data_IF_138720957180
#
_entry.id   IF_138720957180
#
_cell.length_a   1.000
_cell.length_b   1.000
_cell.length_c   1.000
_cell.angle_alpha   90.00
_cell.angle_beta   90.00
_cell.angle_gamma   90.00
#
_symmetry.space_group_name_H-M   'P 1'
#
loop_
_entity.id
_entity.type
_entity.pdbx_description
1 polymer ?
#
# COMPACT_ATOMS: atom_id res chain seq x y z
N UNK A 1 -50.53 -6.75 -37.60
CA UNK A 1 -50.10 -8.26 -37.01
C UNK A 1 -48.40 -8.11 -37.49
N UNK A 2 -47.33 -7.95 -36.76
CA UNK A 2 -46.24 -7.90 -37.06
C UNK A 2 -45.77 -8.99 -36.78
N UNK A 3 -45.03 -9.82 -37.52
CA UNK A 3 -44.39 -11.20 -37.14
C UNK A 3 -42.95 -11.37 -36.49
N UNK A 4 -42.85 -11.23 -35.29
CA UNK A 4 -41.76 -11.85 -34.43
C UNK A 4 -41.03 -12.99 -35.34
N UNK A 5 -39.83 -12.23 -35.85
CA UNK A 5 -38.70 -13.55 -35.96
C UNK A 5 -37.80 -14.19 -35.16
N UNK A 6 -37.65 -15.07 -34.44
CA UNK A 6 -36.59 -15.44 -33.57
C UNK A 6 -35.39 -15.31 -33.97
N UNK A 7 -34.07 -14.48 -33.63
CA UNK A 7 -32.40 -14.62 -33.88
C UNK A 7 -32.29 -16.00 -33.62
N UNK A 8 -31.69 -16.57 -34.87
CA UNK A 8 -31.01 -18.69 -34.67
C UNK A 8 -29.71 -17.58 -34.83
N UNK A 9 -29.28 -17.55 -33.49
CA UNK A 9 -27.55 -17.37 -33.21
C UNK A 9 -27.03 -18.98 -33.89
N UNK A 10 -26.63 -18.33 -34.99
CA UNK A 10 -25.58 -19.96 -35.63
C UNK A 10 -24.40 -20.08 -34.29
N UNK A 11 -24.44 -21.66 -34.35
CA UNK A 11 -23.24 -22.28 -33.27
C UNK A 11 -22.04 -21.80 -33.49
N UNK A 12 -21.64 -21.59 -34.83
CA UNK A 12 -20.18 -21.00 -35.41
C UNK A 12 -19.90 -20.11 -34.63
N UNK A 13 -20.79 -18.74 -34.09
CA UNK A 13 -20.70 -17.92 -33.12
C UNK A 13 -20.00 -18.09 -31.77
N UNK A 14 -20.70 -18.99 -31.51
CA UNK A 14 -20.76 -19.73 -30.40
C UNK A 14 -18.96 -20.12 -29.94
N UNK A 15 -18.57 -20.97 -30.82
CA UNK A 15 -17.24 -21.08 -30.81
C UNK A 15 -16.51 -20.14 -31.00
N UNK A 16 -16.71 -19.27 -31.98
CA UNK A 16 -15.60 -18.05 -31.65
C UNK A 16 -15.19 -17.37 -30.78
N UNK A 17 -16.54 -16.85 -30.21
CA UNK A 17 -16.57 -16.67 -28.69
C UNK A 17 -15.76 -17.08 -27.55
N UNK A 18 -15.63 -18.44 -27.77
CA UNK A 18 -15.44 -19.11 -26.71
C UNK A 18 -13.79 -19.15 -27.19
N UNK A 19 -13.09 -19.93 -28.33
CA UNK A 19 -11.58 -19.51 -28.78
C UNK A 19 -11.21 -17.91 -28.50
N UNK A 20 -12.00 -16.66 -28.29
CA UNK A 20 -11.49 -15.91 -28.02
C UNK A 20 -10.76 -15.63 -26.24
N UNK A 21 -12.11 -16.17 -25.39
CA UNK A 21 -12.01 -16.15 -23.82
C UNK A 21 -10.52 -17.41 -23.78
N UNK A 22 -10.63 -18.36 -24.42
CA UNK A 22 -9.17 -19.13 -24.29
C UNK A 22 -8.04 -18.67 -24.71
N UNK A 23 -8.30 -17.60 -25.59
CA UNK A 23 -6.97 -16.80 -26.34
C UNK A 23 -6.47 -15.75 -24.89
N UNK A 24 -7.30 -15.50 -24.31
CA UNK A 24 -7.16 -14.13 -23.20
C UNK A 24 -6.81 -14.74 -21.70
N UNK A 25 -6.30 -16.02 -21.42
CA UNK A 25 -5.47 -16.81 -20.52
C UNK A 25 -3.74 -16.30 -20.76
N UNK A 26 -3.37 -15.14 -21.36
CA UNK A 26 -2.17 -14.79 -20.68
C UNK A 26 -1.60 -15.01 -19.21
N UNK A 27 -0.83 -15.86 -18.88
CA UNK A 27 -0.76 -15.52 -17.89
C UNK A 27 -0.16 -14.29 -17.23
N UNK A 28 -0.98 -14.02 -16.21
CA UNK A 28 -0.35 -12.16 -15.64
C UNK A 28 0.67 -12.41 -14.67
N UNK A 29 2.22 -12.29 -15.68
CA UNK A 29 3.16 -11.89 -14.10
C UNK A 29 3.26 -10.99 -13.44
N UNK A 30 2.36 -11.40 -12.35
CA UNK A 30 2.72 -10.69 -11.13
C UNK A 30 3.83 -10.23 -10.69
N UNK A 31 4.53 -9.27 -10.13
CA UNK A 31 5.29 -8.45 -9.80
C UNK A 31 6.54 -10.28 -9.20
N UNK A 32 7.90 -9.81 -8.54
CA UNK A 32 8.38 -10.78 -7.62
C UNK A 32 7.99 -10.06 -6.50
N UNK A 33 7.53 -11.13 -5.23
CA UNK A 33 7.40 -10.15 -3.81
C UNK A 33 8.41 -9.86 -3.63
N UNK A 34 8.64 -8.66 -3.20
CA UNK A 34 10.09 -8.19 -2.68
C UNK A 34 9.76 -8.30 -1.11
N UNK A 35 10.53 -9.03 -0.19
CA UNK A 35 10.05 -9.22 1.40
C UNK A 35 10.92 -8.13 1.91
N UNK A 36 10.36 -8.33 3.02
CA UNK A 36 10.71 -6.93 4.00
C UNK A 36 10.64 -7.12 5.45
N UNK A 37 11.37 -6.25 5.87
CA UNK A 37 10.66 -6.15 7.68
C UNK A 37 10.65 -4.47 8.03
N UNK A 38 9.59 -3.98 8.99
CA UNK A 38 9.37 -3.13 9.34
C UNK A 38 10.06 -2.81 10.69
N UNK A 39 10.67 -1.79 11.00
CA UNK A 39 10.99 -1.03 12.34
C UNK A 39 10.34 -0.12 12.39
N UNK A 40 9.27 -0.32 13.33
CA UNK A 40 8.94 1.00 13.59
C UNK A 40 8.94 1.25 15.57
N UNK A 41 9.95 2.29 15.80
CA UNK A 41 9.97 2.24 17.22
C UNK A 41 8.93 3.10 18.39
N UNK A 42 8.71 3.09 19.35
CA UNK A 42 7.71 3.57 20.57
C UNK A 42 8.04 4.73 20.24
N UNK A 43 6.74 5.56 20.06
CA UNK A 43 6.99 6.86 20.65
C UNK A 43 6.72 7.38 22.45
N UNK A 44 6.65 6.20 23.18
CA UNK A 44 6.17 6.42 24.48
C UNK A 44 5.03 6.40 24.91
N UNK A 45 4.19 6.65 24.14
CA UNK A 45 2.66 6.97 24.56
C UNK A 45 1.57 5.44 24.10
N UNK A 46 1.62 4.77 24.98
CA UNK A 46 1.00 2.99 24.64
C UNK A 46 -0.52 3.47 24.06
N UNK A 47 -1.26 3.89 24.14
CA UNK A 47 -2.23 4.26 23.13
C UNK A 47 -1.90 4.90 21.89
N UNK A 48 -0.98 5.59 21.44
CA UNK A 48 -0.48 6.13 20.37
C UNK A 48 0.35 5.23 20.10
N UNK A 49 0.93 4.67 20.62
CA UNK A 49 2.01 3.59 19.93
C UNK A 49 1.26 2.33 19.51
N UNK A 50 0.22 2.09 19.96
CA UNK A 50 -1.28 0.91 19.37
C UNK A 50 -1.78 1.64 17.96
N UNK A 51 -2.14 2.67 18.49
CA UNK A 51 -3.07 3.51 17.21
C UNK A 51 -1.94 3.76 15.90
N UNK A 52 -0.75 3.80 16.04
CA UNK A 52 0.33 3.99 14.92
C UNK A 52 0.89 2.48 14.16
N UNK A 53 1.15 1.78 14.76
CA UNK A 53 0.79 0.31 14.85
C UNK A 53 -0.50 -0.66 13.87
N UNK A 54 -1.60 -0.20 14.26
CA UNK A 54 -2.82 -0.41 13.69
C UNK A 54 -3.08 0.29 12.38
N UNK A 55 -2.24 0.91 12.13
CA UNK A 55 -2.71 2.14 11.30
C UNK A 55 -1.48 1.83 10.05
N UNK A 56 -0.63 1.30 10.03
CA UNK A 56 0.66 0.62 9.22
C UNK A 56 0.35 -0.34 8.73
N UNK A 57 0.17 -0.30 7.52
CA UNK A 57 -0.06 -1.37 6.08
C UNK A 57 1.27 -2.18 6.23
N UNK A 58 2.22 -1.23 6.19
CA UNK A 58 3.51 -1.78 6.11
C UNK A 58 3.82 -2.89 7.21
N UNK A 59 3.92 -2.76 8.98
CA UNK A 59 3.18 -3.58 9.39
C UNK A 59 2.52 -4.38 9.05
N UNK A 60 0.94 -4.47 8.77
CA UNK A 60 -0.18 -5.55 8.93
C UNK A 60 0.15 -6.69 8.13
N UNK A 61 0.94 -5.98 6.57
CA UNK A 61 0.84 -6.84 5.47
C UNK A 61 2.45 -7.21 5.03
N UNK A 62 3.38 -7.21 6.02
CA UNK A 62 4.77 -7.58 5.78
C UNK A 62 4.73 -9.14 5.43
N UNK A 63 3.34 -10.04 5.80
CA UNK A 63 3.44 -11.65 5.87
C UNK A 63 2.50 -11.89 4.95
N UNK A 64 1.08 -11.38 4.86
CA UNK A 64 0.21 -11.91 4.13
C UNK A 64 -0.08 -11.24 2.80
N UNK A 65 0.27 -10.23 2.58
CA UNK A 65 0.06 -10.00 1.15
C UNK A 65 1.25 -8.89 0.54
N UNK A 66 2.39 -9.97 0.26
CA UNK A 66 3.47 -9.19 -0.35
C UNK A 66 3.69 -8.61 -1.37
N UNK A 67 4.34 -7.46 -1.62
CA UNK A 67 3.89 -6.72 -2.83
C UNK A 67 5.95 -6.86 -3.73
N UNK A 68 5.74 -6.56 -5.04
CA UNK A 68 6.59 -6.21 -5.55
C UNK A 68 7.39 -4.90 -5.30
N UNK A 69 8.70 -4.76 -6.00
CA UNK A 69 9.73 -3.49 -5.51
C UNK A 69 9.29 -2.19 -5.69
N UNK A 70 8.40 -1.82 -6.80
CA UNK A 70 7.58 -0.28 -7.21
C UNK A 70 6.27 -0.16 -5.83
N UNK A 71 5.62 -1.47 -5.91
CA UNK A 71 4.37 -1.17 -5.24
C UNK A 71 4.83 -1.52 -3.45
N UNK A 72 6.27 -2.02 -3.08
CA UNK A 72 6.33 -1.94 -1.99
C UNK A 72 6.98 -0.06 -1.63
N UNK A 73 7.37 0.45 -2.49
CA UNK A 73 7.42 2.07 -2.38
C UNK A 73 6.31 2.59 -2.44
N UNK A 74 5.31 2.40 -3.03
CA UNK A 74 3.67 3.19 -3.06
C UNK A 74 3.15 2.78 -1.54
N UNK A 75 3.08 1.44 -1.08
CA UNK A 75 2.68 0.91 -0.11
C UNK A 75 3.28 2.58 1.16
N UNK A 76 4.77 2.21 1.02
CA UNK A 76 5.00 2.93 2.13
C UNK A 76 4.69 4.19 2.25
N UNK A 77 4.54 5.02 0.88
CA UNK A 77 4.22 6.22 0.55
C UNK A 77 2.85 6.49 1.11
N UNK A 78 2.01 5.81 1.14
CA UNK A 78 0.71 5.65 1.66
C UNK A 78 0.88 5.34 3.39
N UNK A 79 1.61 4.59 4.05
CA UNK A 79 1.42 4.66 5.69
C UNK A 79 2.43 5.75 6.00
N UNK A 80 2.95 6.49 5.21
CA UNK A 80 3.45 7.90 5.71
C UNK A 80 1.78 8.93 6.09
N UNK A 81 0.95 8.68 5.05
CA UNK A 81 0.17 9.61 5.26
C UNK A 81 -1.11 8.99 6.21
N UNK A 82 -0.97 7.76 6.74
CA UNK A 82 -1.59 6.91 7.42
C UNK A 82 -0.98 7.18 8.81
N UNK A 83 0.51 7.23 9.18
CA UNK A 83 0.92 7.45 10.30
C UNK A 83 0.44 8.82 10.65
N UNK A 84 0.54 9.89 9.67
CA UNK A 84 0.45 11.35 10.08
C UNK A 84 -0.88 11.52 10.12
N UNK A 85 -2.14 10.56 9.65
CA UNK A 85 -3.42 11.19 10.09
C UNK A 85 -3.84 10.39 11.53
N UNK A 86 -2.93 9.37 11.70
CA UNK A 86 -3.10 9.04 13.38
C UNK A 86 -2.55 9.59 14.23
N UNK A 87 -1.27 10.63 13.97
CA UNK A 87 -0.81 11.79 15.14
C UNK A 87 -1.46 12.86 15.35
N UNK A 88 -2.00 12.77 14.12
CA UNK A 88 -2.76 14.48 14.18
C UNK A 88 -4.36 13.81 14.75
N UNK A 89 -4.79 12.53 14.61
CA UNK A 89 -5.85 12.30 15.73
C UNK A 89 -5.89 12.62 17.27
N UNK A 90 -4.54 12.35 17.47
CA UNK A 90 -4.01 11.94 18.84
C UNK A 90 -3.32 13.95 19.23
N UNK A 91 -3.56 14.40 18.20
CA UNK A 91 -3.35 16.14 18.75
C UNK A 91 -2.27 16.58 18.67
N UNK A 92 -1.59 15.48 17.85
CA UNK A 92 0.66 15.98 17.03
C UNK A 92 0.58 16.84 16.11
N UNK A 93 0.05 17.67 15.62
CA UNK A 93 -0.40 18.51 14.17
C UNK A 93 0.88 19.16 14.19
N UNK A 94 2.21 19.07 15.02
CA UNK A 94 3.50 19.29 14.12
C UNK A 94 4.08 17.99 13.86
N UNK A 95 3.63 17.22 14.22
CA UNK A 95 4.47 15.58 13.89
C UNK A 95 4.85 15.34 12.50
N UNK A 96 5.80 14.56 12.82
CA UNK A 96 6.95 14.25 11.19
C UNK A 96 6.99 12.93 11.21
N UNK A 97 6.44 12.31 10.01
CA UNK A 97 7.11 10.62 9.77
C UNK A 97 7.69 11.07 8.60
N UNK A 98 8.94 9.89 8.81
CA UNK A 98 9.61 10.10 7.76
C UNK A 98 10.31 8.09 7.34
N UNK A 99 10.11 7.75 6.17
CA UNK A 99 10.30 6.38 6.49
C UNK A 99 11.14 6.16 4.87
N UNK A 100 12.44 5.13 5.42
CA UNK A 100 13.15 4.96 4.64
C UNK A 100 13.04 3.52 4.18
N UNK A 101 13.43 3.10 2.80
CA UNK A 101 13.32 1.86 2.49
C UNK A 101 14.88 1.62 1.88
N UNK A 102 15.55 0.30 2.23
CA UNK A 102 16.62 0.06 2.41
C UNK A 102 17.53 1.06 2.72
N UNK A 103 17.54 1.86 3.43
CA UNK A 103 18.18 3.15 3.97
C UNK A 103 17.85 4.40 2.90
N UNK A 104 17.18 4.05 2.45
CA UNK A 104 16.96 5.62 1.10
C UNK A 104 16.06 5.63 1.80
N UNK A 105 16.03 7.82 1.16
CA UNK A 105 14.30 8.02 1.34
C UNK A 105 13.14 7.65 -0.12
N UNK A 106 12.00 7.95 0.92
CA UNK A 106 10.87 7.54 -0.83
C UNK A 106 11.15 7.68 -1.90
N UNK A 107 11.42 9.30 -2.07
CA UNK A 107 12.28 9.77 -3.43
C UNK A 107 13.07 10.08 -3.53
N UNK A 108 14.00 9.05 -3.51
CA UNK A 108 15.88 8.54 -3.74
C UNK A 108 15.21 8.06 -5.36
N UNK A 109 16.12 8.58 -6.51
CA UNK A 109 15.74 7.92 -8.10
C UNK A 109 16.01 6.66 -8.17
N UNK A 110 17.28 6.71 -7.68
CA UNK A 110 17.86 5.00 -7.66
C UNK A 110 17.41 4.05 -6.66
N UNK A 111 16.30 4.42 -6.09
CA UNK A 111 15.63 3.13 -5.00
C UNK A 111 14.91 1.88 -5.24
N UNK A 112 14.32 2.43 -6.91
CA UNK A 112 13.75 1.14 -7.70
C UNK A 112 15.01 0.10 -8.13
N UNK A 113 15.99 0.28 -8.89
CA UNK A 113 17.03 0.05 -8.94
C UNK A 113 17.57 -0.91 -8.01
N UNK A 114 17.83 -0.58 -7.07
CA UNK A 114 17.97 -0.44 -5.59
C UNK A 114 17.51 -1.94 -5.25
N UNK A 115 16.38 -1.91 -4.97
CA UNK A 115 15.29 -2.94 -4.76
C UNK A 115 14.93 -4.07 -5.96
N UNK A 116 15.22 -3.54 -7.68
CA UNK A 116 15.09 -5.03 -8.44
C UNK A 116 16.21 -5.95 -8.04
N UNK A 117 17.33 -5.15 -7.63
CA UNK A 117 18.42 -6.07 -7.49
C UNK A 117 18.86 -6.99 -5.96
N UNK A 118 17.53 -6.44 -5.09
CA UNK A 118 17.87 -7.44 -3.78
C UNK A 118 17.38 -8.67 -4.14
N UNK A 119 18.42 -9.62 -3.27
CA UNK A 119 18.14 -10.55 -3.02
C UNK A 119 18.02 -11.21 -2.12
N UNK A 120 17.83 -10.55 -0.74
CA UNK A 120 17.68 -10.30 0.36
C UNK A 120 15.90 -9.32 1.36
N UNK A 121 15.42 -9.99 2.44
CA UNK A 121 14.47 -9.16 2.62
C UNK A 121 15.22 -7.54 3.32
N UNK A 122 13.82 -6.64 2.86
CA UNK A 122 14.63 -5.38 2.66
C UNK A 122 13.91 -4.71 4.10
N UNK A 123 15.37 -4.08 4.48
CA UNK A 123 14.43 -3.13 5.69
C UNK A 123 14.45 -1.64 5.36
N UNK A 124 12.56 -1.36 6.29
CA UNK A 124 12.02 -0.59 5.79
C UNK A 124 11.67 -0.05 7.27
N UNK A 125 12.96 1.48 7.23
CA UNK A 125 12.73 2.16 8.74
C UNK A 125 11.60 3.14 8.77
N UNK A 126 10.74 3.35 9.97
CA UNK A 126 9.63 4.02 10.48
C UNK A 126 10.34 5.33 11.72
N UNK A 127 10.36 6.55 11.06
CA UNK A 127 11.20 7.50 11.70
C UNK A 127 10.01 8.20 12.36
N UNK A 128 9.70 8.74 13.62
CA UNK A 128 8.43 9.66 14.00
C UNK A 128 9.06 10.68 14.93
N UNK A 129 8.92 11.50 14.94
CA UNK A 129 9.06 12.98 15.21
C UNK A 129 7.63 13.64 15.99
N UNK A 130 6.80 13.01 17.09
CA UNK A 130 5.56 13.54 17.30
C UNK A 130 5.05 14.91 17.36
N UNK A 131 6.56 15.31 18.11
CA UNK A 131 5.90 16.96 18.55
C UNK A 131 5.15 17.26 19.62
N UNK A 132 4.60 18.29 20.04
CA UNK A 132 4.18 18.63 21.37
C UNK A 132 2.51 18.05 20.81
N UNK A 133 1.79 17.91 22.00
CA UNK A 133 0.38 17.65 21.80
C UNK A 133 -0.80 19.29 21.85
N UNK A 134 -1.67 19.60 20.46
CA UNK A 134 -2.24 20.37 20.57
C UNK A 134 -3.49 20.29 21.60
N UNK A 135 -4.25 20.74 22.22
CA UNK A 135 -5.29 21.08 23.31
C UNK A 135 -6.69 21.88 22.60
N UNK A 136 -7.51 21.89 22.08
CA UNK A 136 -8.88 22.81 21.74
C UNK A 136 -8.99 23.26 23.18
N UNK A 137 -8.92 24.73 23.34
CA UNK A 137 -9.74 25.42 24.09
C UNK A 137 -11.02 25.93 24.11
N UNK A 138 -11.66 26.70 24.78
CA UNK A 138 -13.11 26.90 24.27
C UNK A 138 -13.48 27.32 22.62
N UNK A 139 -14.48 26.14 22.53
CA UNK A 139 -15.11 26.60 20.96
C UNK A 139 -16.82 26.88 21.30
N UNK A 140 -16.85 28.01 20.70
CA UNK A 140 -18.18 28.72 20.41
C UNK A 140 -18.73 28.83 19.44
N UNK A 141 -20.03 28.84 19.08
CA UNK A 141 -20.69 28.92 17.44
C UNK A 141 -21.25 30.17 17.69
#
# INVERSE_FOLDING_TARGET
MTRYRPIRLPWQGILFVAALCLWHRLPARAADPQPYTVTLPPVGDAALDLALRDSSNLLSLQETAPVGPFALVNRARDDQARLMAALNSFGHYAARVTIQVAGRPLDDPGLPALLEAASAPVAVMVGIEAGPVFRLRRVTL
#
